data_IF_815286973377
#
_entry.id   IF_815286973377
#
_cell.length_a   1.000
_cell.length_b   1.000
_cell.length_c   1.000
_cell.angle_alpha   90.00
_cell.angle_beta   90.00
_cell.angle_gamma   90.00
#
_symmetry.space_group_name_H-M   'P 1'
#
loop_
_entity.id
_entity.type
_entity.pdbx_description
1 polymer ?
#
# COMPACT_ATOMS: atom_id res chain seq x y z
N UNK A 1 -38.69 -42.81 -50.94
CA UNK A 1 -38.25 -41.76 -52.06
C UNK A 1 -38.08 -40.51 -51.82
N UNK A 2 -37.37 -39.32 -52.00
CA UNK A 2 -36.24 -39.45 -53.16
C UNK A 2 -35.18 -38.54 -52.18
N UNK A 3 -33.62 -39.18 -52.13
CA UNK A 3 -32.32 -38.52 -52.73
C UNK A 3 -32.02 -37.44 -53.73
N UNK A 4 -31.18 -36.39 -53.09
CA UNK A 4 -30.66 -35.49 -53.37
C UNK A 4 -29.88 -34.77 -52.66
N UNK A 5 -28.69 -35.28 -52.40
CA UNK A 5 -27.00 -35.07 -52.91
C UNK A 5 -27.04 -34.05 -53.26
N UNK A 6 -25.84 -33.64 -52.36
CA UNK A 6 -24.63 -32.83 -52.47
C UNK A 6 -24.78 -31.40 -52.59
N UNK A 7 -23.99 -30.57 -51.83
CA UNK A 7 -23.23 -29.47 -52.15
C UNK A 7 -22.13 -29.29 -51.25
N UNK A 8 -21.40 -29.37 -51.27
CA UNK A 8 -20.29 -28.67 -50.06
C UNK A 8 -20.18 -27.19 -50.71
N UNK A 9 -19.96 -26.53 -49.25
CA UNK A 9 -19.37 -25.09 -49.52
C UNK A 9 -18.64 -25.10 -48.28
N UNK A 10 -17.26 -25.45 -47.88
CA UNK A 10 -16.63 -25.06 -47.12
C UNK A 10 -16.27 -23.74 -47.01
N UNK A 11 -16.79 -22.97 -46.02
CA UNK A 11 -16.46 -21.50 -45.89
C UNK A 11 -14.99 -21.68 -44.62
N UNK A 12 -14.37 -21.65 -44.66
CA UNK A 12 -13.45 -21.07 -44.21
C UNK A 12 -13.15 -19.83 -43.55
N UNK A 13 -13.75 -18.67 -42.64
CA UNK A 13 -13.17 -18.07 -42.09
C UNK A 13 -12.64 -17.98 -40.52
N UNK A 14 -11.53 -17.93 -40.80
CA UNK A 14 -10.66 -17.80 -39.56
C UNK A 14 -10.99 -16.44 -39.11
N UNK A 15 -11.82 -16.19 -38.29
CA UNK A 15 -11.57 -14.64 -37.58
C UNK A 15 -10.52 -14.86 -36.26
N UNK A 16 -9.60 -14.32 -36.87
CA UNK A 16 -8.21 -14.15 -35.92
C UNK A 16 -8.96 -13.41 -35.10
N UNK A 17 -8.31 -13.53 -33.94
CA UNK A 17 -8.36 -12.80 -32.53
C UNK A 17 -7.70 -11.33 -32.65
N UNK A 18 -8.67 -10.26 -32.43
CA UNK A 18 -8.20 -8.82 -32.12
C UNK A 18 -8.70 -9.03 -30.62
N UNK A 19 -7.55 -9.11 -29.70
CA UNK A 19 -7.57 -8.84 -28.24
C UNK A 19 -7.28 -7.45 -28.26
N UNK A 20 -7.98 -6.29 -28.04
CA UNK A 20 -7.49 -5.10 -27.67
C UNK A 20 -6.83 -4.89 -26.81
N UNK A 21 -5.72 -5.26 -26.78
CA UNK A 21 -4.75 -4.79 -25.29
C UNK A 21 -5.08 -3.16 -25.15
N UNK A 22 -6.02 -2.58 -24.31
CA UNK A 22 -6.11 -1.51 -23.24
C UNK A 22 -4.69 -0.96 -23.48
N UNK A 23 -4.57 0.38 -24.39
CA UNK A 23 -3.40 1.22 -24.40
C UNK A 23 -3.12 1.40 -23.08
N UNK A 24 -1.86 1.87 -23.25
CA UNK A 24 -0.56 2.38 -21.98
C UNK A 24 -1.36 3.58 -21.83
N UNK A 25 -1.97 3.54 -20.72
CA UNK A 25 -2.18 4.74 -19.69
C UNK A 25 -1.36 5.25 -18.99
N UNK A 26 -1.02 6.98 -18.87
CA UNK A 26 -0.48 7.46 -18.56
C UNK A 26 0.58 6.74 -16.93
N UNK A 27 1.93 6.89 -17.02
CA UNK A 27 2.91 6.71 -16.44
C UNK A 27 2.65 6.54 -14.76
N UNK A 28 1.61 5.02 -13.79
CA UNK A 28 0.72 5.52 -13.15
C UNK A 28 0.99 5.70 -11.78
N UNK A 29 0.30 6.14 -11.13
CA UNK A 29 0.38 6.40 -9.23
C UNK A 29 0.74 5.01 -9.04
N UNK A 30 1.97 4.46 -8.39
CA UNK A 30 2.07 3.11 -8.23
C UNK A 30 1.00 2.22 -7.10
N UNK A 31 0.15 1.50 -7.99
CA UNK A 31 -0.96 0.71 -7.74
C UNK A 31 -0.80 -0.20 -6.52
N UNK A 32 -1.44 0.04 -5.05
CA UNK A 32 -0.98 -0.54 -3.74
C UNK A 32 -1.08 -2.53 -4.23
N UNK A 33 -1.83 -2.99 -5.32
CA UNK A 33 -1.86 -4.13 -5.64
C UNK A 33 -0.38 -4.41 -6.36
N UNK A 34 0.56 -3.67 -6.40
CA UNK A 34 2.19 -4.36 -7.33
C UNK A 34 2.98 -4.62 -5.73
N UNK A 35 2.27 -4.32 -4.48
CA UNK A 35 3.23 -4.00 -3.12
C UNK A 35 2.37 -5.32 -2.39
N UNK A 36 2.05 -6.65 -3.00
CA UNK A 36 1.37 -7.43 -1.94
C UNK A 36 1.99 -7.67 -0.56
N UNK A 37 0.91 -7.84 0.06
CA UNK A 37 1.14 -8.03 1.64
C UNK A 37 0.46 -9.41 2.24
N UNK A 38 0.34 -10.69 2.85
CA UNK A 38 -0.35 -11.55 3.02
C UNK A 38 -0.83 -11.22 4.30
N UNK A 39 -1.78 -10.90 4.81
CA UNK A 39 -2.74 -10.82 6.02
C UNK A 39 -3.15 -11.38 7.29
N UNK A 40 -2.13 -11.10 7.65
CA UNK A 40 -1.95 -12.11 9.40
C UNK A 40 -2.41 -11.63 10.45
N UNK A 41 -4.07 -12.19 11.32
CA UNK A 41 -4.78 -11.12 12.40
C UNK A 41 -3.87 -12.43 13.69
N UNK A 42 -2.50 -12.07 13.79
CA UNK A 42 -1.73 -12.52 14.75
C UNK A 42 -2.07 -11.57 16.21
N UNK A 43 -1.51 -11.62 17.23
CA UNK A 43 -1.66 -11.18 18.21
C UNK A 43 -0.05 -10.23 18.52
N UNK A 44 -0.03 -8.53 18.76
CA UNK A 44 1.09 -8.57 18.73
C UNK A 44 2.59 -8.61 19.61
N UNK A 45 3.23 -9.13 19.41
CA UNK A 45 4.70 -8.68 20.64
C UNK A 45 4.59 -7.47 20.80
N UNK A 46 5.19 -7.54 22.50
CA UNK A 46 5.60 -6.80 22.92
C UNK A 46 6.21 -5.24 22.42
N UNK A 47 5.97 -4.33 22.45
CA UNK A 47 6.48 -2.96 22.05
C UNK A 47 7.68 -2.88 22.28
N UNK A 48 8.84 -2.47 21.36
CA UNK A 48 10.09 -1.68 22.28
C UNK A 48 9.96 -0.72 22.28
N UNK A 49 10.32 -0.02 23.16
CA UNK A 49 10.02 1.77 23.50
C UNK A 49 11.51 2.13 23.84
N UNK A 50 11.94 1.93 22.79
CA UNK A 50 13.69 2.00 23.22
C UNK A 50 14.34 3.54 21.96
N UNK A 51 13.41 3.79 21.23
CA UNK A 51 13.55 5.10 20.65
C UNK A 51 13.16 6.37 21.30
N UNK A 52 13.74 7.19 21.08
CA UNK A 52 12.95 8.76 21.47
C UNK A 52 11.37 8.90 21.00
N UNK A 53 10.94 8.90 20.13
CA UNK A 53 9.79 8.80 18.80
C UNK A 53 8.98 7.75 19.66
N UNK A 54 9.50 6.63 19.91
CA UNK A 54 8.52 5.47 20.37
C UNK A 54 7.96 6.09 22.09
N UNK A 55 9.26 6.35 22.60
CA UNK A 55 8.90 6.73 24.05
C UNK A 55 7.76 8.00 24.25
N UNK A 56 8.44 9.47 23.12
CA UNK A 56 7.27 10.11 23.40
C UNK A 56 5.91 9.66 23.14
N UNK A 57 5.57 8.83 21.68
CA UNK A 57 4.44 8.88 21.25
C UNK A 57 3.93 7.07 22.27
N UNK A 58 4.20 6.64 22.96
CA UNK A 58 4.10 5.26 23.42
C UNK A 58 2.78 5.46 24.02
N UNK A 59 1.69 5.59 24.56
CA UNK A 59 0.58 5.36 24.76
C UNK A 59 -0.32 5.53 23.46
N UNK A 60 -0.15 6.04 21.97
CA UNK A 60 -0.99 6.11 20.94
C UNK A 60 -0.38 4.78 20.23
N UNK A 61 1.01 4.54 20.36
CA UNK A 61 1.18 3.26 19.77
C UNK A 61 0.90 1.98 20.82
N UNK A 62 1.06 2.11 22.02
CA UNK A 62 0.05 1.22 22.72
C UNK A 62 -1.64 0.71 22.62
N UNK A 63 -1.86 1.91 22.21
CA UNK A 63 -3.39 1.85 22.08
C UNK A 63 -3.71 1.40 20.57
N UNK A 64 -2.94 1.86 19.63
CA UNK A 64 -2.95 1.16 18.16
C UNK A 64 -2.84 -0.47 18.20
N UNK A 65 -1.85 -1.26 18.37
CA UNK A 65 -1.07 -2.29 18.55
C UNK A 65 -2.26 -3.12 19.11
N UNK A 66 -3.04 -3.12 20.27
CA UNK A 66 -4.48 -3.64 20.27
C UNK A 66 -5.34 -3.82 19.46
N UNK A 67 -5.67 -3.08 18.36
CA UNK A 67 -6.02 -2.79 16.98
C UNK A 67 -5.74 -4.67 16.38
N UNK A 68 -6.32 -4.85 15.25
CA UNK A 68 -5.47 -5.76 14.17
C UNK A 68 -5.08 -4.70 13.69
N UNK A 69 -3.72 -5.47 12.68
CA UNK A 69 -2.72 -5.16 11.99
C UNK A 69 -3.35 -4.38 10.60
N UNK A 70 -3.21 -3.15 10.44
CA UNK A 70 -3.64 -1.99 9.39
C UNK A 70 -2.65 -2.14 8.16
N UNK A 71 -1.07 -2.55 8.08
CA UNK A 71 -0.47 -2.24 7.28
C UNK A 71 1.11 -3.48 6.96
N UNK A 72 0.81 -3.64 5.33
CA UNK A 72 1.86 -4.95 5.55
C UNK A 72 1.90 -6.12 5.82
N UNK A 73 0.38 -6.27 5.92
CA UNK A 73 -0.23 -7.84 6.35
C UNK A 73 -0.04 -8.33 7.70
N UNK A 74 1.11 -7.76 8.47
CA UNK A 74 1.00 -7.81 9.95
C UNK A 74 1.85 -6.68 11.10
N UNK A 75 1.91 -5.50 10.54
CA UNK A 75 2.50 -4.39 11.10
C UNK A 75 1.32 -3.27 11.45
N UNK A 76 1.87 -2.53 12.11
CA UNK A 76 0.65 -1.54 12.72
C UNK A 76 1.76 -0.51 12.20
N UNK A 77 0.83 0.59 11.25
CA UNK A 77 1.26 1.64 11.32
C UNK A 77 0.51 2.55 12.13
N UNK A 78 0.92 3.93 12.74
CA UNK A 78 0.31 4.57 13.86
C UNK A 78 0.38 6.26 13.30
N UNK A 79 -0.58 6.57 12.55
CA UNK A 79 -0.82 8.25 12.53
C UNK A 79 0.17 9.47 13.47
N UNK A 80 0.43 10.15 13.63
CA UNK A 80 0.82 10.78 14.96
C UNK A 80 1.02 12.31 14.31
N UNK A 81 0.04 13.09 14.96
CA UNK A 81 0.28 14.65 14.74
C UNK A 81 1.63 15.04 14.89
N UNK A 82 2.30 16.01 14.08
CA UNK A 82 3.11 17.17 14.38
C UNK A 82 2.99 18.33 14.71
N UNK A 83 1.94 18.76 14.73
CA UNK A 83 1.22 19.87 15.00
C UNK A 83 0.96 20.64 13.55
N UNK A 84 -0.12 22.00 13.45
CA UNK A 84 -0.43 22.78 12.47
C UNK A 84 -1.58 22.31 11.23
N UNK A 85 -1.87 20.65 11.95
CA UNK A 85 -2.75 19.80 10.50
C UNK A 85 -2.19 19.11 10.11
N UNK A 86 -0.49 18.94 10.60
CA UNK A 86 0.24 17.53 9.73
C UNK A 86 -0.03 16.63 10.38
N UNK A 87 0.55 15.33 10.29
CA UNK A 87 0.88 14.41 10.22
C UNK A 87 2.46 13.71 10.02
N UNK A 88 2.74 12.85 11.19
CA UNK A 88 4.26 11.80 11.21
C UNK A 88 3.46 10.57 11.50
N UNK A 89 4.41 9.54 11.40
CA UNK A 89 3.66 8.32 11.54
C UNK A 89 4.75 6.96 12.04
N UNK A 90 4.33 6.30 12.52
CA UNK A 90 5.65 5.04 12.95
C UNK A 90 4.95 3.82 12.57
N UNK A 91 5.61 2.88 12.18
CA UNK A 91 5.17 1.33 11.54
C UNK A 91 5.57 0.53 12.88
N UNK A 92 4.88 -0.47 13.40
CA UNK A 92 5.63 -1.37 14.42
C UNK A 92 5.32 -2.99 13.69
N UNK A 93 6.41 -3.38 13.56
CA UNK A 93 6.45 -4.75 13.17
C UNK A 93 6.04 -5.17 14.83
N UNK A 94 4.85 -5.98 14.48
CA UNK A 94 4.20 -6.74 15.21
C UNK A 94 4.26 -8.33 15.65
N UNK A 95 5.86 -8.69 14.71
CA UNK A 95 6.54 -10.07 15.26
C UNK A 95 7.90 -9.54 16.31
N UNK A 96 8.32 -8.98 16.09
CA UNK A 96 9.67 -8.51 16.73
C UNK A 96 9.19 -7.44 17.84
N UNK A 97 8.44 -6.31 17.62
CA UNK A 97 7.88 -5.65 18.55
C UNK A 97 8.74 -4.45 18.17
N UNK A 98 9.29 -4.05 17.37
CA UNK A 98 10.13 -3.01 16.93
C UNK A 98 9.12 -1.96 16.13
N UNK A 99 9.54 -0.43 16.93
CA UNK A 99 9.06 0.71 15.90
C UNK A 99 9.63 0.99 15.37
N UNK A 100 9.57 1.53 14.16
CA UNK A 100 9.85 1.97 12.71
C UNK A 100 9.28 3.60 13.09
N UNK A 101 10.47 4.27 12.81
CA UNK A 101 10.33 5.42 12.28
C UNK A 101 10.02 5.57 11.08
N UNK A 102 8.82 6.63 10.61
CA UNK A 102 8.51 6.98 9.10
C UNK A 102 9.15 8.04 8.30
N UNK A 103 10.12 8.39 9.03
CA UNK A 103 11.16 9.64 8.87
C UNK A 103 10.67 11.24 8.86
N UNK A 104 10.77 11.44 7.25
CA UNK A 104 9.91 13.02 7.56
C UNK A 104 8.90 13.29 7.86
N UNK A 105 8.55 14.64 8.67
CA UNK A 105 8.08 14.66 8.99
C UNK A 105 6.52 15.63 8.22
N UNK A 106 5.44 16.41 8.76
CA UNK A 106 4.84 17.37 7.93
C UNK A 106 3.80 16.67 6.89
N UNK A 107 3.44 15.01 6.39
CA UNK A 107 2.62 14.63 5.54
C UNK A 107 0.84 15.43 6.08
N UNK A 108 0.54 15.49 4.91
CA UNK A 108 -1.21 15.54 5.25
C UNK A 108 -1.92 15.20 5.19
N UNK A 109 -1.39 13.78 5.07
CA UNK A 109 -2.25 12.89 4.08
C UNK A 109 -1.79 11.10 3.95
N UNK A 110 -1.68 10.42 4.52
CA UNK A 110 -1.00 9.01 4.25
C UNK A 110 -1.84 7.88 4.04
N UNK A 111 -1.82 7.32 2.34
CA UNK A 111 -2.86 6.37 2.34
C UNK A 111 -1.91 5.31 2.16
N UNK A 112 -2.30 3.44 2.96
CA UNK A 112 -1.65 2.65 3.15
C UNK A 112 -3.03 1.34 3.44
N UNK A 113 -2.36 -0.18 3.15
CA UNK A 113 -3.52 -0.66 3.74
C UNK A 113 -2.84 -1.93 4.18
N UNK A 114 -3.87 -2.68 4.53
CA UNK A 114 -3.29 -4.21 5.06
C UNK A 114 -2.48 -4.92 3.96
N UNK A 115 -3.07 -5.00 2.98
CA UNK A 115 -2.90 -5.89 2.26
C UNK A 115 -1.50 -5.88 1.02
N UNK A 116 -1.03 -4.41 1.38
CA UNK A 116 0.35 -3.73 0.69
C UNK A 116 1.14 -3.17 1.59
N UNK A 117 2.72 -3.40 1.32
CA UNK A 117 3.71 -2.76 2.11
C UNK A 117 4.08 -1.58 1.35
N UNK A 118 3.12 -0.82 0.12
CA UNK A 118 2.87 0.40 -0.27
C UNK A 118 2.72 1.22 0.98
N UNK A 119 3.29 2.52 1.52
CA UNK A 119 2.93 3.73 1.75
C UNK A 119 3.10 5.09 0.67
N UNK A 120 1.83 5.81 0.46
CA UNK A 120 2.00 6.79 0.00
C UNK A 120 1.57 7.98 0.84
N UNK A 121 2.97 8.60 0.59
CA UNK A 121 2.56 10.12 1.50
C UNK A 121 2.43 11.65 0.87
N UNK A 122 1.88 11.88 0.92
CA UNK A 122 1.52 13.35 0.89
C UNK A 122 1.83 14.28 1.44
N UNK A 123 2.44 15.88 0.82
CA UNK A 123 3.00 16.69 2.14
C UNK A 123 1.87 17.45 2.50
N UNK A 124 2.15 17.79 3.43
CA UNK A 124 1.25 18.95 3.90
C UNK A 124 1.43 20.20 3.51
N UNK A 125 0.65 21.00 2.54
CA UNK A 125 1.02 22.53 1.50
C UNK A 125 0.33 23.25 1.31
N UNK A 126 0.25 24.82 1.75
CA UNK A 126 -0.72 25.75 1.78
C UNK A 126 -0.85 25.65 0.18
N UNK A 127 -1.61 25.42 -0.03
CA UNK A 127 -2.49 26.06 -1.52
C UNK A 127 -2.22 26.71 -2.43
N UNK A 128 -1.52 26.47 -3.72
CA UNK A 128 -1.33 27.06 -5.17
C UNK A 128 -1.48 25.73 -6.36
N UNK A 129 -1.30 24.46 -5.67
CA UNK A 129 -1.46 23.21 -6.31
C UNK A 129 -1.51 21.80 -5.94
N UNK A 130 -0.63 20.75 -7.02
CA UNK A 130 -0.40 19.44 -6.53
C UNK A 130 0.34 19.53 -5.15
N UNK A 131 -0.06 18.64 -4.39
CA UNK A 131 1.24 18.79 -3.32
C UNK A 131 2.18 17.45 -3.93
N UNK A 132 3.27 17.36 -3.28
CA UNK A 132 4.20 16.87 -3.44
C UNK A 132 4.01 15.57 -2.66
N UNK A 133 4.28 14.19 -3.41
CA UNK A 133 3.81 12.75 -2.69
C UNK A 133 5.43 12.17 -2.93
N UNK A 134 5.42 11.11 -2.02
CA UNK A 134 6.39 10.04 -1.46
C UNK A 134 6.07 9.14 -1.79
N UNK A 135 6.81 7.59 -2.00
CA UNK A 135 6.29 6.16 -1.86
C UNK A 135 7.41 5.60 -1.07
N UNK A 136 7.17 5.07 -0.05
CA UNK A 136 7.48 4.11 0.78
C UNK A 136 7.69 2.94 0.89
N UNK A 137 8.25 1.96 0.88
CA UNK A 137 8.11 0.55 0.59
C UNK A 137 8.68 -0.15 2.16
N UNK A 138 7.82 -1.03 2.47
CA UNK A 138 8.34 -1.81 3.52
C UNK A 138 8.91 -2.95 3.30
N UNK A 139 10.00 -3.20 3.27
CA UNK A 139 10.72 -4.55 3.26
C UNK A 139 11.98 -4.66 4.12
N UNK A 140 11.89 -5.58 4.70
CA UNK A 140 13.36 -6.16 5.86
C UNK A 140 12.84 -5.52 6.82
N UNK A 141 11.99 -5.00 7.58
CA UNK A 141 11.81 -4.28 9.08
C UNK A 141 12.18 -2.49 8.74
N UNK A 142 12.13 -2.78 7.32
CA UNK A 142 13.04 -1.03 7.09
C UNK A 142 11.79 -0.10 5.79
N UNK A 143 11.80 1.18 5.99
CA UNK A 143 11.21 1.86 4.72
C UNK A 143 12.27 2.61 3.72
N UNK A 144 11.53 2.45 2.78
CA UNK A 144 12.88 2.71 1.15
C UNK A 144 11.97 3.66 0.47
N UNK A 145 12.42 4.80 0.50
CA UNK A 145 11.83 5.23 -0.62
C UNK A 145 11.98 5.12 -2.15
N UNK A 146 10.61 5.14 -2.97
CA UNK A 146 10.94 4.48 -4.17
C UNK A 146 10.41 5.91 -4.99
N UNK A 147 11.49 6.41 -5.45
CA UNK A 147 11.70 6.86 -6.40
C UNK A 147 11.18 7.03 -8.18
#
# INVERSE_FOLDING_TARGET
>A
MAHRLLYLSIVSMIAGASVPFPFAVAGPAREFSQFPAKVKTEASHAVKFETPEAKKYRSAIAKAVKKPPNFAGYCTLVELGCGSGCVKFVVVDRKSGEVIDGGAEGYGELAYQPGSRLIEATASCPDTGKCPKKYLLFEGGQLHPLD
#
